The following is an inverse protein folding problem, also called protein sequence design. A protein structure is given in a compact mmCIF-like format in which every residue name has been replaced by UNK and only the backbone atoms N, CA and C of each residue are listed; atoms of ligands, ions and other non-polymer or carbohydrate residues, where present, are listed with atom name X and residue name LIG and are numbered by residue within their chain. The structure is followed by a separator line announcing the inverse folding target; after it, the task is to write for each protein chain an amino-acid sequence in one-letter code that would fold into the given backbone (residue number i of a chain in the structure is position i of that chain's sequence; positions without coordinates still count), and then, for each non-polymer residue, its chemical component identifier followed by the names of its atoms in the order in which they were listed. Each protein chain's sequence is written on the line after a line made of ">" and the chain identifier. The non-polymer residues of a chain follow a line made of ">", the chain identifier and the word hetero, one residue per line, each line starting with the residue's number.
data_IF_889725371496
#
_entry.id   IF_889725371496
#
_cell.length_a   1.000
_cell.length_b   1.000
_cell.length_c   1.000
_cell.angle_alpha   90.00
_cell.angle_beta   90.00
_cell.angle_gamma   90.00
#
_symmetry.space_group_name_H-M   'P 1'
#
loop_
_entity.id
_entity.type
_entity.pdbx_description
1 polymer ?
#
# COMPACT_ATOMS: atom_id res chain seq x y z
N UNK A 1 -20.85 30.05 11.96
CA UNK A 1 -20.66 28.79 10.91
C UNK A 1 -19.64 28.87 11.03
N UNK A 2 -19.11 27.65 11.41
CA UNK A 2 -17.76 27.07 11.57
C UNK A 2 -17.89 25.93 10.14
N UNK A 3 -17.62 25.86 8.95
CA UNK A 3 -17.85 24.57 8.08
C UNK A 3 -16.18 24.21 8.85
N UNK A 4 -17.02 22.74 9.47
CA UNK A 4 -15.82 21.77 10.09
C UNK A 4 -16.20 20.61 8.92
N UNK A 5 -15.13 21.04 8.05
CA UNK A 5 -14.67 19.77 7.55
C UNK A 5 -13.65 18.91 8.12
N UNK A 6 -14.45 17.93 8.12
CA UNK A 6 -13.83 16.52 8.57
C UNK A 6 -12.14 16.57 8.79
N UNK A 7 -11.46 16.33 9.56
CA UNK A 7 -10.04 16.64 9.61
C UNK A 7 -9.34 15.63 8.88
N UNK A 8 -9.03 15.98 7.72
CA UNK A 8 -7.96 14.97 6.89
C UNK A 8 -7.21 14.05 7.36
N UNK A 9 -7.50 12.80 7.48
CA UNK A 9 -6.33 12.32 7.93
C UNK A 9 -5.38 11.69 6.99
N UNK A 10 -4.14 11.65 7.33
CA UNK A 10 -3.08 11.46 6.62
C UNK A 10 -3.03 9.85 6.09
N UNK A 11 -2.37 9.71 4.96
CA UNK A 11 -2.14 8.80 4.73
C UNK A 11 -0.67 8.64 4.99
N UNK A 12 0.02 7.29 5.38
CA UNK A 12 1.51 7.06 5.76
C UNK A 12 1.96 5.95 4.96
N UNK A 13 3.36 5.78 4.02
CA UNK A 13 3.64 5.19 3.89
C UNK A 13 4.53 4.14 4.54
N UNK A 14 5.04 2.75 4.31
CA UNK A 14 5.93 2.25 4.98
C UNK A 14 6.91 1.10 4.00
N UNK A 15 7.84 0.72 3.94
CA UNK A 15 8.59 -0.18 3.74
C UNK A 15 9.67 -1.45 4.64
N UNK A 16 8.34 -2.20 4.60
CA UNK A 16 9.50 -2.97 5.74
C UNK A 16 10.74 -3.78 5.71
N UNK A 17 10.89 -3.66 4.46
CA UNK A 17 12.54 -3.94 4.07
C UNK A 17 12.83 -5.47 5.14
N UNK A 18 14.08 -4.97 5.56
CA UNK A 18 14.50 -5.99 6.84
C UNK A 18 14.64 -5.91 8.03
N UNK A 19 13.41 -4.80 8.24
CA UNK A 19 13.18 -4.78 9.79
C UNK A 19 12.47 -5.96 10.55
N UNK A 20 13.53 -5.55 12.07
CA UNK A 20 12.59 -6.70 12.41
C UNK A 20 11.11 -6.27 13.26
N UNK A 21 10.29 -6.83 13.42
CA UNK A 21 8.97 -7.35 13.61
C UNK A 21 8.53 -5.93 14.77
N UNK A 22 9.56 -6.26 16.08
CA UNK A 22 9.14 -4.81 17.08
C UNK A 22 9.63 -3.90 16.43
N UNK A 23 10.47 -3.52 15.80
CA UNK A 23 11.26 -2.00 15.39
C UNK A 23 9.59 -1.51 14.50
N UNK A 24 9.45 -2.07 13.42
CA UNK A 24 8.37 -2.17 12.13
C UNK A 24 6.72 -1.92 13.09
N UNK A 25 6.38 -2.29 14.33
CA UNK A 25 5.43 -1.80 15.06
C UNK A 25 5.84 -1.08 15.68
N UNK A 26 6.60 -0.71 15.90
CA UNK A 26 7.23 0.63 16.65
C UNK A 26 6.77 1.76 15.98
N UNK A 27 7.49 1.47 14.84
CA UNK A 27 7.05 2.62 13.82
C UNK A 27 5.46 3.15 13.89
N UNK A 28 5.03 2.26 12.98
CA UNK A 28 3.50 1.96 13.38
C UNK A 28 2.72 2.77 14.47
N UNK A 29 2.83 2.07 15.61
CA UNK A 29 2.59 2.71 16.49
C UNK A 29 3.13 4.21 17.11
N UNK A 30 3.49 4.79 17.12
CA UNK A 30 4.73 6.06 16.63
C UNK A 30 3.89 7.26 15.99
N UNK A 31 3.39 6.48 14.95
CA UNK A 31 2.46 7.26 13.72
C UNK A 31 1.13 7.24 13.81
N UNK A 32 0.70 6.72 15.16
CA UNK A 32 -0.30 6.56 14.95
C UNK A 32 -1.25 5.34 14.37
N UNK A 33 -0.95 4.81 14.01
CA UNK A 33 -1.37 3.83 12.45
C UNK A 33 -2.32 2.76 13.21
N UNK A 34 -3.82 2.65 12.61
CA UNK A 34 -4.76 2.16 13.11
C UNK A 34 -4.87 1.06 12.01
N UNK A 35 -4.45 0.91 11.00
CA UNK A 35 -4.76 -0.07 9.82
C UNK A 35 -3.32 -0.12 8.99
N UNK A 36 -2.84 -1.33 8.62
CA UNK A 36 -1.56 -1.03 7.90
C UNK A 36 -2.44 -1.85 6.77
N UNK A 37 -2.41 -1.42 5.34
CA UNK A 37 -2.62 -1.72 4.25
C UNK A 37 -1.56 -2.26 3.32
N UNK A 38 -1.43 -3.72 3.52
CA UNK A 38 -0.62 -3.89 2.23
C UNK A 38 -0.88 -4.69 0.70
N UNK A 39 -0.19 -4.11 0.04
CA UNK A 39 0.04 -3.44 -1.11
C UNK A 39 1.15 -4.63 -2.38
N UNK A 40 1.62 -5.21 -1.36
CA UNK A 40 2.36 -6.31 -1.96
C UNK A 40 1.61 -7.29 -3.01
N UNK A 41 2.02 -7.63 -4.06
CA UNK A 41 1.67 -8.71 -5.15
C UNK A 41 1.38 -9.84 -4.62
N UNK A 42 2.50 -10.33 -3.60
CA UNK A 42 2.41 -11.51 -2.65
C UNK A 42 3.00 -10.99 -1.41
N UNK A 43 2.38 -11.38 0.02
CA UNK A 43 2.96 -10.89 0.88
C UNK A 43 2.96 -11.78 1.56
N UNK A 44 4.16 -12.37 1.17
CA UNK A 44 5.15 -13.07 1.56
C UNK A 44 6.46 -12.66 1.02
N UNK A 45 7.63 -13.25 2.33
CA UNK A 45 9.15 -13.04 2.28
C UNK A 45 9.76 -14.09 3.15
N UNK A 46 10.49 -14.67 1.71
CA UNK A 46 11.61 -15.82 2.35
C UNK A 46 12.79 -15.56 3.21
N UNK A 47 13.11 -13.81 3.07
CA UNK A 47 14.17 -13.76 3.57
C UNK A 47 13.67 -12.52 5.00
N UNK A 48 12.64 -12.35 4.82
CA UNK A 48 11.66 -11.25 6.21
C UNK A 48 10.21 -12.21 6.42
N UNK A 49 11.03 -13.69 6.95
CA UNK A 49 9.02 -14.20 7.03
C UNK A 49 8.40 -13.76 8.45
N UNK A 50 8.77 -13.17 9.04
CA UNK A 50 8.16 -12.19 10.16
C UNK A 50 6.98 -11.57 9.40
N UNK A 51 6.58 -11.06 8.21
CA UNK A 51 6.14 -9.98 7.46
C UNK A 51 5.09 -10.99 6.76
N UNK A 52 5.08 -12.32 6.93
CA UNK A 52 4.15 -12.69 6.11
C UNK A 52 2.76 -12.58 6.34
N UNK A 53 1.68 -13.12 5.61
CA UNK A 53 0.45 -12.95 5.53
C UNK A 53 -0.30 -14.21 6.68
N UNK A 54 0.43 -14.89 6.89
CA UNK A 54 0.43 -15.85 8.32
C UNK A 54 0.71 -15.71 9.28
N UNK A 55 1.53 -14.93 9.50
CA UNK A 55 1.91 -14.45 10.98
C UNK A 55 1.70 -12.60 11.28
N UNK A 56 1.77 -12.03 10.43
CA UNK A 56 1.93 -10.41 10.37
C UNK A 56 0.55 -10.04 10.88
N UNK A 57 -0.48 -10.69 10.30
CA UNK A 57 -1.95 -9.90 11.07
C UNK A 57 -2.29 -10.31 12.65
N UNK A 58 -1.40 -11.38 13.25
CA UNK A 58 -1.97 -11.76 14.31
C UNK A 58 -1.31 -10.61 15.25
N UNK A 59 0.37 -10.66 14.77
CA UNK A 59 1.25 -9.83 15.62
C UNK A 59 0.71 -8.50 15.31
N UNK A 60 -0.11 -7.55 14.59
CA UNK A 60 -0.37 -6.55 14.54
C UNK A 60 -2.03 -6.48 15.43
N UNK A 61 -2.47 -7.35 14.93
CA UNK A 61 -3.64 -7.56 15.96
C UNK A 61 -3.21 -7.11 17.66
N UNK A 62 -2.28 -8.10 18.51
CA UNK A 62 -2.04 -7.81 19.42
C UNK A 62 -1.64 -6.42 20.23
N UNK A 63 -1.39 -5.58 19.06
CA UNK A 63 -1.04 -4.26 19.48
C UNK A 63 -2.24 -3.48 19.00
N UNK A 64 -3.36 -3.30 18.53
CA UNK A 64 -4.60 -3.07 18.43
C UNK A 64 -4.30 -2.27 16.58
N UNK A 65 -3.72 -3.05 15.71
CA UNK A 65 -3.81 -2.74 14.16
C UNK A 65 -3.91 -3.57 13.38
N UNK A 66 -5.16 -3.43 12.59
CA UNK A 66 -5.85 -3.86 11.71
C UNK A 66 -4.76 -4.37 10.42
N UNK A 67 -5.18 -5.32 9.92
CA UNK A 67 -4.17 -5.61 8.40
C UNK A 67 -5.30 -5.97 7.11
N UNK A 68 -5.09 -5.34 6.55
CA UNK A 68 -6.06 -5.54 5.13
C UNK A 68 -4.80 -5.53 4.18
N UNK A 69 -4.79 -6.55 3.38
CA UNK A 69 -4.23 -6.73 1.78
C UNK A 69 -5.40 -6.55 0.57
N UNK A 70 -4.32 -5.51 -0.16
CA UNK A 70 -5.53 -4.93 -1.24
C UNK A 70 -4.63 -5.22 -2.43
N UNK A 71 -4.82 -6.92 -2.29
CA UNK A 71 -4.30 -7.35 -3.85
C UNK A 71 -4.49 -6.44 -5.16
N UNK A 72 -5.29 -5.49 -5.37
CA UNK A 72 -5.94 -4.94 -6.53
C UNK A 72 -5.03 -3.31 -6.69
N UNK A 73 -4.21 -3.11 -5.80
CA UNK A 73 -3.03 -1.98 -5.34
C UNK A 73 -1.69 -2.80 -5.40
N UNK A 74 -1.53 -4.34 -5.84
CA UNK A 74 -0.47 -4.91 -5.64
C UNK A 74 -0.09 -4.56 -7.02
N UNK A 75 1.76 -4.33 -6.89
CA UNK A 75 2.65 -4.28 -7.99
C UNK A 75 2.52 -5.55 -9.35
N UNK A 76 4.06 -5.68 -9.70
CA UNK A 76 3.99 -6.45 -11.14
C UNK A 76 2.97 -6.73 -11.25
N UNK A 77 2.58 -5.79 -12.12
CA UNK A 77 1.54 -6.12 -13.05
C UNK A 77 2.17 -6.15 -14.71
N UNK A 78 1.72 -6.87 -15.43
CA UNK A 78 2.26 -6.64 -16.67
C UNK A 78 1.44 -6.02 -17.97
N UNK A 79 1.55 -6.22 -19.09
CA UNK A 79 1.37 -5.38 -19.80
C UNK A 79 -0.23 -5.28 -20.07
N UNK A 80 -1.33 -4.34 -20.45
CA UNK A 80 -2.81 -4.39 -20.05
C UNK A 80 -2.97 -4.16 -21.42
N UNK A 81 -4.07 -5.36 -22.09
CA UNK A 81 -4.08 -5.25 -23.24
C UNK A 81 -5.65 -3.89 -23.34
N UNK A 82 -5.34 -3.42 -24.25
CA UNK A 82 -6.70 -2.45 -25.01
C UNK A 82 -5.96 -0.80 -24.18
N UNK A 83 -4.86 -0.82 -23.66
CA UNK A 83 -4.33 0.33 -23.02
C UNK A 83 -3.22 0.66 -24.62
N UNK A 84 -2.99 2.10 -25.45
CA UNK A 84 -1.92 2.22 -25.86
C UNK A 84 -0.59 2.76 -25.50
N UNK A 85 0.57 2.32 -26.02
CA UNK A 85 1.93 2.06 -25.71
C UNK A 85 2.05 3.77 -25.18
N UNK A 86 1.73 4.49 -25.96
CA UNK A 86 1.99 6.01 -25.50
C UNK A 86 1.21 6.38 -24.84
N UNK A 87 0.17 5.99 -24.03
CA UNK A 87 -0.49 6.35 -22.89
C UNK A 87 0.04 5.99 -21.58
N UNK A 88 0.71 6.95 -21.00
CA UNK A 88 1.41 7.19 -19.59
C UNK A 88 2.87 6.84 -20.06
N UNK A 89 3.42 7.43 -21.37
CA UNK A 89 4.24 7.33 -22.62
C UNK A 89 5.38 8.20 -21.87
N UNK A 90 4.92 8.88 -20.85
CA UNK A 90 6.79 9.62 -19.54
C UNK A 90 7.45 8.50 -18.73
N UNK A 91 7.04 7.37 -18.49
CA UNK A 91 7.71 6.56 -17.87
C UNK A 91 8.48 5.72 -18.43
N UNK A 92 9.68 5.73 -18.29
CA UNK A 92 11.05 5.31 -18.99
C UNK A 92 10.86 4.01 -18.26
N UNK A 93 10.37 3.37 -16.91
CA UNK A 93 11.38 2.19 -16.44
C UNK A 93 9.50 1.91 -16.79
N UNK A 94 9.91 -0.06 -17.54
CA UNK A 94 9.02 -0.80 -17.64
C UNK A 94 7.63 -0.84 -16.73
N UNK A 95 8.14 -1.46 -15.47
CA UNK A 95 7.58 -1.94 -14.54
C UNK A 95 6.24 -0.71 -14.37
N UNK A 96 6.70 0.65 -14.02
CA UNK A 96 6.13 1.91 -13.56
C UNK A 96 4.94 1.88 -14.64
N UNK A 97 5.20 1.88 -16.02
CA UNK A 97 4.20 2.06 -17.37
C UNK A 97 3.59 1.08 -16.97
N UNK A 98 3.72 -0.21 -17.09
CA UNK A 98 3.19 -0.98 -16.86
C UNK A 98 1.50 -0.97 -15.73
N UNK A 99 2.35 -0.63 -14.48
CA UNK A 99 1.69 0.11 -13.46
C UNK A 99 0.87 0.89 -13.47
N UNK A 100 1.21 1.79 -14.51
CA UNK A 100 0.58 3.12 -14.62
C UNK A 100 -0.69 2.73 -15.52
N UNK A 101 -0.51 2.25 -16.46
CA UNK A 101 -1.62 1.48 -17.09
C UNK A 101 -2.62 0.64 -16.38
N UNK A 102 -2.30 -0.07 -15.61
CA UNK A 102 -3.29 -0.45 -14.55
C UNK A 102 -3.62 0.27 -13.81
N UNK A 103 -3.49 1.34 -13.20
CA UNK A 103 -4.22 2.22 -12.49
C UNK A 103 -5.44 2.62 -13.34
N UNK A 104 -5.40 2.90 -14.56
CA UNK A 104 -6.48 3.22 -15.95
C UNK A 104 -7.93 2.07 -15.34
N UNK A 105 -7.61 0.93 -15.07
CA UNK A 105 -8.74 -0.19 -14.91
C UNK A 105 -9.55 -0.34 -13.88
N UNK A 106 -11.05 -0.66 -13.69
CA UNK A 106 -11.86 -0.90 -13.02
C UNK A 106 -11.84 -0.95 -11.16
N UNK A 107 -10.65 -2.11 -11.84
CA UNK A 107 -10.68 -2.79 -10.47
C UNK A 107 -9.82 -1.85 -9.58
N UNK A 108 -8.68 -1.51 -10.44
CA UNK A 108 -7.76 -0.39 -9.36
C UNK A 108 -8.39 0.84 -8.52
N UNK A 109 -9.52 1.23 -10.07
CA UNK A 109 -10.28 2.26 -9.37
C UNK A 109 -11.08 2.00 -7.78
N UNK A 110 -11.67 0.91 -8.33
CA UNK A 110 -12.35 0.40 -6.94
C UNK A 110 -11.79 0.51 -5.67
N UNK A 111 -10.52 -0.19 -5.66
CA UNK A 111 -9.10 -0.59 -5.10
C UNK A 111 -9.24 0.72 -3.82
N UNK A 112 -8.83 1.79 -4.88
CA UNK A 112 -8.37 3.00 -4.47
C UNK A 112 -9.27 3.91 -4.06
N UNK A 113 -10.58 3.69 -4.08
CA UNK A 113 -12.05 4.12 -3.80
C UNK A 113 -11.97 3.39 -2.07
N UNK A 114 -12.01 2.41 -2.21
CA UNK A 114 -12.49 1.66 -0.28
C UNK A 114 -10.87 1.74 0.04
N UNK A 115 -9.65 1.91 -0.08
CA UNK A 115 -8.61 2.89 0.39
C UNK A 115 -8.79 4.36 1.04
N UNK A 116 -9.31 5.26 0.04
CA UNK A 116 -9.85 6.32 0.75
C UNK A 116 -10.91 6.33 1.22
N UNK A 117 -11.76 5.70 1.51
CA UNK A 117 -12.84 5.44 2.11
C UNK A 117 -12.80 4.73 4.15
N UNK A 118 -11.25 3.70 3.81
CA UNK A 118 -10.74 3.51 4.90
C UNK A 118 -10.03 4.66 5.61
N UNK A 119 -9.54 5.23 4.61
CA UNK A 119 -8.43 6.37 5.50
C UNK A 119 -9.45 7.57 6.09
N UNK A 120 -10.67 7.31 5.82
CA UNK A 120 -11.34 8.21 6.74
C UNK A 120 -12.11 7.86 7.63
N UNK A 121 -11.81 6.89 8.10
CA UNK A 121 -11.95 5.97 9.02
C UNK A 121 -11.22 5.47 10.26
N UNK A 122 -9.92 5.58 9.87
CA UNK A 122 -8.58 4.94 10.48
C UNK A 122 -7.33 5.49 9.73
N UNK A 123 -6.39 5.96 10.72
CA UNK A 123 -4.87 6.05 10.32
C UNK A 123 -4.38 5.04 9.70
N UNK A 124 -4.38 4.85 8.18
CA UNK A 124 -3.61 3.87 7.28
C UNK A 124 -2.55 4.05 7.06
N UNK A 125 -1.54 2.84 7.11
CA UNK A 125 -0.50 3.27 6.38
C UNK A 125 -0.32 2.12 5.18
N UNK A 126 0.14 2.63 4.27
CA UNK A 126 0.48 1.48 2.85
C UNK A 126 1.67 1.15 2.72
N UNK A 127 1.83 -0.09 2.92
CA UNK A 127 3.24 -1.12 3.18
C UNK A 127 3.60 -1.70 1.90
N UNK A 128 4.61 -1.98 1.34
CA UNK A 128 5.29 -3.03 0.52
C UNK A 128 6.90 -2.70 1.02
N UNK A 129 7.05 -4.03 0.57
CA UNK A 129 8.54 -4.58 0.94
C UNK A 129 9.82 -3.49 0.37
N UNK A 130 9.80 -2.93 -0.52
CA UNK A 130 10.78 -1.86 -0.49
C UNK A 130 10.62 -0.37 0.60
N UNK A 131 12.17 -0.38 0.98
CA UNK A 131 12.10 0.81 1.77
C UNK A 131 11.75 2.27 1.55
N UNK A 132 11.86 2.69 -0.18
CA UNK A 132 11.79 3.69 -0.55
C UNK A 132 10.82 3.72 -1.50
N UNK A 133 10.22 4.38 -1.03
CA UNK A 133 8.57 4.83 -1.55
C UNK A 133 7.96 5.19 -3.25
N UNK A 134 9.56 5.84 -3.69
CA UNK A 134 9.92 6.46 -5.26
C UNK A 134 10.35 4.71 -5.87
N UNK A 135 10.65 3.91 -5.56
CA UNK A 135 11.38 2.92 -6.15
C UNK A 135 10.45 1.75 -6.31
N UNK A 136 9.13 2.12 -5.56
CA UNK A 136 8.05 1.09 -6.02
C UNK A 136 6.61 1.98 -6.47
N UNK A 137 5.47 0.90 -6.87
CA UNK A 137 4.67 1.27 -6.90
C UNK A 137 3.60 2.32 -5.58
N UNK A 138 4.06 2.44 -5.12
CA UNK A 138 3.30 3.42 -3.92
C UNK A 138 3.46 4.49 -4.92
N UNK A 139 4.69 5.36 -5.28
CA UNK A 139 4.63 6.00 -6.11
C UNK A 139 3.29 6.67 -6.71
N UNK A 140 2.88 5.78 -7.36
CA UNK A 140 1.71 5.89 -8.29
C UNK A 140 0.60 5.58 -7.38
N UNK A 141 0.17 4.70 -6.08
CA UNK A 141 -1.14 4.92 -5.38
C UNK A 141 -1.18 6.47 -5.14
#
# INVERSE_FOLDING_TARGET
>A
MTDARPARRPFFTIGHAALGLPDFIAVLLGAGVQRLVDVRAFPRSRSNPQFNLDTLPAALATQGIDYEHMADLGGRRGRQPGVAPEVNGGWDNESFHHYADWALQPAFGAALAHLRATGQRQCCAVMCAESLWWRCHRRII
#
